data_IF_391984163041
#
_entry.id   IF_391984163041
#
_cell.length_a   1.000
_cell.length_b   1.000
_cell.length_c   1.000
_cell.angle_alpha   90.00
_cell.angle_beta   90.00
_cell.angle_gamma   90.00
#
_symmetry.space_group_name_H-M   'P 1'
#
loop_
_entity.id
_entity.type
_entity.pdbx_description
1 polymer ?
#
# COMPACT_ATOMS: atom_id res chain seq x y z
N UNK A 1 -48.00 -27.32 -13.66
CA UNK A 1 -47.51 -26.40 -13.88
C UNK A 1 -46.32 -26.12 -13.80
N UNK A 2 -45.18 -25.94 -14.50
CA UNK A 2 -43.85 -26.06 -14.92
C UNK A 2 -43.26 -24.95 -14.01
N UNK A 3 -43.01 -24.03 -13.09
CA UNK A 3 -42.40 -23.34 -12.78
C UNK A 3 -41.19 -22.77 -13.74
N UNK A 4 -40.74 -21.52 -13.89
CA UNK A 4 -40.40 -21.15 -15.36
C UNK A 4 -38.54 -21.12 -14.91
N UNK A 5 -37.80 -21.76 -15.86
CA UNK A 5 -36.45 -21.76 -15.88
C UNK A 5 -35.33 -20.90 -15.91
N UNK A 6 -36.11 -19.17 -15.39
CA UNK A 6 -35.20 -18.14 -14.75
C UNK A 6 -34.69 -18.73 -13.61
N UNK A 7 -35.30 -19.47 -12.40
CA UNK A 7 -34.85 -19.67 -11.54
C UNK A 7 -32.90 -19.85 -11.48
N UNK A 8 -32.46 -20.65 -12.79
CA UNK A 8 -30.96 -21.02 -13.07
C UNK A 8 -29.96 -20.03 -12.69
N UNK A 9 -30.34 -19.08 -13.62
CA UNK A 9 -28.81 -18.26 -13.23
C UNK A 9 -28.57 -17.12 -12.13
N UNK A 10 -29.82 -17.03 -11.17
CA UNK A 10 -29.87 -16.40 -9.83
C UNK A 10 -29.20 -17.45 -8.93
N UNK A 11 -29.38 -19.21 -9.02
CA UNK A 11 -28.83 -20.25 -8.39
C UNK A 11 -27.19 -20.09 -8.82
N UNK A 12 -26.51 -19.65 -9.87
CA UNK A 12 -25.07 -20.04 -9.84
C UNK A 12 -24.49 -18.06 -9.24
N UNK A 13 -25.33 -17.08 -9.18
CA UNK A 13 -24.83 -15.77 -8.51
C UNK A 13 -25.44 -16.33 -6.93
N UNK A 14 -25.75 -17.49 -6.50
CA UNK A 14 -26.21 -17.07 -4.97
C UNK A 14 -25.19 -18.77 -4.80
N UNK A 15 -24.60 -19.36 -5.47
CA UNK A 15 -23.45 -19.99 -4.98
C UNK A 15 -22.34 -19.42 -4.86
N UNK A 16 -22.42 -19.24 -3.50
CA UNK A 16 -21.29 -19.02 -2.76
C UNK A 16 -19.92 -19.15 -2.93
N UNK A 17 -19.32 -18.21 -4.08
CA UNK A 17 -17.51 -18.68 -4.66
C UNK A 17 -17.03 -19.31 -3.35
N UNK A 18 -16.59 -20.19 -3.31
CA UNK A 18 -15.20 -21.22 -2.75
C UNK A 18 -14.41 -20.90 -3.31
N UNK A 19 -13.76 -19.45 -3.17
CA UNK A 19 -12.22 -18.81 -3.48
C UNK A 19 -11.42 -19.94 -3.00
N UNK A 20 -10.40 -20.33 -3.42
CA UNK A 20 -9.46 -20.50 -2.61
C UNK A 20 -8.67 -19.65 -1.81
N UNK A 21 -8.76 -19.76 -0.52
CA UNK A 21 -7.80 -18.72 0.00
C UNK A 21 -6.29 -19.24 0.99
N UNK A 22 -5.64 -18.42 0.17
CA UNK A 22 -3.77 -18.97 0.20
C UNK A 22 -3.92 -18.92 1.73
N UNK A 23 -3.49 -19.69 2.35
CA UNK A 23 -3.28 -19.56 3.81
C UNK A 23 -1.90 -19.05 4.06
N UNK A 24 -1.64 -17.80 3.54
CA UNK A 24 -0.69 -17.44 3.75
C UNK A 24 0.05 -16.72 5.33
N UNK A 25 0.40 -17.40 5.88
CA UNK A 25 0.78 -17.31 7.69
C UNK A 25 2.51 -16.62 7.61
N UNK A 26 2.63 -15.77 8.13
CA UNK A 26 4.39 -15.53 8.32
C UNK A 26 4.69 -16.18 9.74
N UNK A 27 5.87 -16.65 9.70
CA UNK A 27 7.12 -17.06 10.75
C UNK A 27 6.57 -15.38 11.49
N UNK A 28 6.50 -15.60 13.18
CA UNK A 28 6.92 -14.82 13.92
C UNK A 28 8.68 -13.80 14.02
N UNK A 29 8.21 -12.23 13.56
CA UNK A 29 9.50 -11.64 13.03
C UNK A 29 10.67 -12.21 13.84
N UNK A 30 11.97 -12.41 13.14
CA UNK A 30 13.13 -12.88 13.62
C UNK A 30 13.32 -11.89 14.75
N UNK A 31 13.82 -10.59 14.19
CA UNK A 31 13.93 -9.00 14.96
C UNK A 31 12.76 -8.21 15.08
N UNK A 32 12.23 -7.76 16.25
CA UNK A 32 11.12 -7.01 16.77
C UNK A 32 11.46 -5.79 16.31
N UNK A 33 10.95 -5.39 15.51
CA UNK A 33 11.26 -3.56 15.27
C UNK A 33 10.58 -2.99 16.25
N UNK A 34 10.97 -2.12 17.22
CA UNK A 34 9.76 -1.25 18.02
C UNK A 34 9.48 -0.17 17.49
N UNK A 35 8.32 0.66 17.76
CA UNK A 35 7.59 1.38 16.64
C UNK A 35 8.73 2.45 16.76
N UNK A 36 9.59 3.17 17.96
CA UNK A 36 10.90 4.08 17.95
C UNK A 36 11.65 3.87 16.58
N UNK A 37 12.14 2.75 16.50
CA UNK A 37 13.46 1.96 15.39
C UNK A 37 12.38 2.20 14.10
N UNK A 38 11.25 2.18 13.83
CA UNK A 38 10.18 2.41 12.86
C UNK A 38 9.99 3.72 12.47
N UNK A 39 9.76 4.78 13.57
CA UNK A 39 9.79 6.01 13.08
C UNK A 39 11.36 6.63 12.97
N UNK A 40 11.77 6.29 13.36
CA UNK A 40 13.24 6.67 13.24
C UNK A 40 13.76 6.24 11.70
N UNK A 41 13.53 5.05 11.21
CA UNK A 41 13.91 4.58 9.79
C UNK A 41 12.67 5.70 9.27
N UNK A 42 11.76 5.34 8.93
CA UNK A 42 10.76 6.32 8.38
C UNK A 42 10.96 8.00 8.25
N UNK A 43 11.46 8.20 9.58
CA UNK A 43 12.16 9.86 9.46
C UNK A 43 13.31 10.00 8.35
N UNK A 44 14.02 9.16 8.54
CA UNK A 44 15.49 8.81 8.24
C UNK A 44 14.84 8.86 6.50
N UNK A 45 14.33 8.16 5.96
CA UNK A 45 14.17 7.76 4.31
C UNK A 45 13.45 9.32 3.77
N UNK A 46 12.43 9.88 5.28
CA UNK A 46 11.88 11.09 3.97
C UNK A 46 12.96 12.26 4.08
N UNK A 47 13.88 12.21 5.07
CA UNK A 47 14.62 13.59 5.13
C UNK A 47 15.45 13.11 4.16
N UNK A 48 16.12 12.14 3.98
CA UNK A 48 17.20 11.95 2.91
C UNK A 48 16.79 11.72 1.14
N UNK A 49 15.45 11.81 1.15
CA UNK A 49 14.73 12.21 -0.48
C UNK A 49 14.80 14.32 -0.38
N UNK A 50 13.25 14.30 0.93
CA UNK A 50 12.98 15.67 1.16
C UNK A 50 14.09 16.88 1.17
N UNK A 51 15.40 16.31 2.29
CA UNK A 51 16.10 17.32 2.47
C UNK A 51 16.71 18.05 0.93
N UNK A 52 17.75 17.14 0.33
CA UNK A 52 17.96 17.45 -0.45
C UNK A 52 17.38 18.11 -1.85
N UNK A 53 15.76 17.48 -1.59
CA UNK A 53 14.81 18.33 -2.71
C UNK A 53 14.69 19.86 -1.95
N UNK A 54 14.22 19.54 -0.85
CA UNK A 54 13.86 21.33 -0.22
C UNK A 54 15.13 22.12 -0.64
N UNK A 55 16.04 21.59 -0.46
CA UNK A 55 17.20 22.71 -0.69
C UNK A 55 17.32 23.35 -2.10
N UNK A 56 17.04 22.30 -2.63
CA UNK A 56 17.46 22.74 -4.18
C UNK A 56 16.11 23.75 -4.62
N UNK A 57 14.85 23.32 -4.31
CA UNK A 57 13.91 23.84 -4.96
C UNK A 57 13.32 25.55 -3.71
N UNK A 58 14.43 25.56 -2.62
CA UNK A 58 14.54 26.88 -1.97
C UNK A 58 15.29 27.54 -2.38
N UNK A 59 15.99 27.32 -3.41
CA UNK A 59 17.07 28.10 -3.99
C UNK A 59 16.87 28.65 -5.53
N UNK A 60 15.66 28.26 -6.00
CA UNK A 60 15.31 28.52 -7.41
C UNK A 60 15.68 29.88 -7.61
N UNK A 61 15.46 31.05 -6.64
CA UNK A 61 15.54 32.38 -7.22
C UNK A 61 17.01 33.05 -7.20
N UNK A 62 17.90 32.25 -6.34
CA UNK A 62 19.59 32.27 -6.69
C UNK A 62 19.78 31.94 -7.75
N UNK A 63 19.18 30.49 -8.04
CA UNK A 63 19.82 29.74 -9.35
C UNK A 63 19.62 30.92 -10.79
N UNK A 64 18.00 31.34 -10.69
CA UNK A 64 18.06 32.51 -11.74
C UNK A 64 18.98 33.94 -12.03
N UNK A 65 19.51 34.04 -10.37
CA UNK A 65 20.04 35.36 -10.68
C UNK A 65 21.62 34.95 -11.00
N UNK A 66 22.15 35.08 -12.46
CA UNK A 66 23.51 34.81 -12.82
C UNK A 66 24.17 35.78 -12.60
N UNK A 67 24.65 35.93 -11.42
CA UNK A 67 25.90 37.49 -11.66
C UNK A 67 26.81 37.03 -12.82
#
# INVERSE_FOLDING_TARGET
>A
MPLPTVSGLFRHALRTQVVPVARVSAKPAQHNISAGEQAFALTVMFTTILGPSGWILAHLEDYKKKE
#
